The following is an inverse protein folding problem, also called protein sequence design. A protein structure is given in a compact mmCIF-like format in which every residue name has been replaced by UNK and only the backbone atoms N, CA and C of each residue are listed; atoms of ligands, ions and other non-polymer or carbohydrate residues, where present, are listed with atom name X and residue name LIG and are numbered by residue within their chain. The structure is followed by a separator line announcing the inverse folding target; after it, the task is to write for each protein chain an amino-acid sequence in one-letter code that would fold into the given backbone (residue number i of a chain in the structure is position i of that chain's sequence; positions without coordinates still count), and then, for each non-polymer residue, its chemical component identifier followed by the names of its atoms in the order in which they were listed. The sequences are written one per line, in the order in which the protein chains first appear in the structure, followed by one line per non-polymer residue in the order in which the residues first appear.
data_IF_354449531155
#
_entry.id   IF_354449531155
#
_cell.length_a   1.000
_cell.length_b   1.000
_cell.length_c   1.000
_cell.angle_alpha   90.00
_cell.angle_beta   90.00
_cell.angle_gamma   90.00
#
_symmetry.space_group_name_H-M   'P 1'
#
loop_
_entity.id
_entity.type
_entity.pdbx_description
1 polymer ?
#
# COMPACT_ATOMS: atom_id res chain seq x y z
N UNK A 1 -6.94 -0.55 -10.21
CA UNK A 1 -6.06 -0.03 -11.34
C UNK A 1 -6.84 1.51 -10.87
N UNK A 2 -5.58 2.45 -10.94
CA UNK A 2 -5.63 4.02 -10.78
C UNK A 2 -5.09 4.36 -12.06
N UNK A 3 -5.47 5.49 -13.50
CA UNK A 3 -4.45 6.37 -13.70
C UNK A 3 -4.56 7.67 -14.00
N UNK A 4 -3.67 8.17 -13.80
CA UNK A 4 -2.96 9.41 -14.01
C UNK A 4 -2.51 10.14 -15.33
N UNK A 5 -3.45 10.69 -15.76
CA UNK A 5 -2.79 11.73 -16.71
C UNK A 5 -1.97 13.02 -16.13
N UNK A 6 -0.30 12.92 -16.06
CA UNK A 6 0.25 13.63 -15.43
C UNK A 6 0.94 15.05 -16.34
N UNK A 7 1.03 14.52 -17.90
CA UNK A 7 1.22 15.92 -18.76
C UNK A 7 0.36 15.06 -19.84
N UNK A 8 -1.12 16.19 -19.84
CA UNK A 8 -1.75 15.97 -21.08
C UNK A 8 -1.37 17.03 -22.15
N UNK A 9 -0.30 17.14 -22.66
CA UNK A 9 0.43 17.89 -23.64
C UNK A 9 0.93 19.39 -23.53
N UNK A 10 1.85 19.60 -24.13
CA UNK A 10 2.39 20.83 -23.56
C UNK A 10 2.40 21.28 -25.21
N UNK A 11 1.73 22.89 -25.50
CA UNK A 11 1.22 23.09 -27.17
C UNK A 11 0.95 24.80 -26.73
N UNK A 12 2.90 25.21 -27.64
CA UNK A 12 2.58 26.29 -28.19
C UNK A 12 1.04 27.77 -28.51
N UNK A 13 0.04 26.59 -29.24
CA UNK A 13 -0.90 27.07 -29.89
C UNK A 13 -1.90 26.13 -29.64
N UNK A 14 -3.62 26.17 -29.64
CA UNK A 14 -4.46 25.35 -29.88
C UNK A 14 -4.74 24.89 -30.82
N UNK A 15 -4.21 25.14 -31.99
CA UNK A 15 -3.82 24.54 -32.96
C UNK A 15 -3.04 23.45 -33.26
N UNK A 16 -1.85 23.18 -32.89
CA UNK A 16 -1.00 22.47 -32.61
C UNK A 16 -0.83 21.26 -31.63
N UNK A 17 -0.87 20.02 -32.15
CA UNK A 17 -0.68 18.76 -31.37
C UNK A 17 0.34 18.91 -30.26
N UNK A 18 -0.06 18.40 -29.13
CA UNK A 18 1.03 17.96 -28.08
C UNK A 18 2.13 17.54 -28.55
N UNK A 19 3.48 17.92 -28.44
CA UNK A 19 4.70 17.09 -28.70
C UNK A 19 4.84 15.64 -27.73
N UNK A 20 4.15 15.79 -26.62
CA UNK A 20 4.51 14.82 -25.44
C UNK A 20 3.51 14.41 -24.78
N UNK A 21 2.75 13.42 -24.29
CA UNK A 21 1.74 13.41 -23.09
C UNK A 21 2.37 11.88 -22.14
N UNK A 22 2.13 12.14 -21.02
CA UNK A 22 2.73 11.25 -20.32
C UNK A 22 1.70 10.64 -19.08
N UNK A 23 0.93 9.36 -19.17
CA UNK A 23 0.05 8.49 -18.26
C UNK A 23 0.98 7.56 -17.34
N UNK A 24 0.46 8.12 -16.08
CA UNK A 24 1.14 7.08 -14.78
C UNK A 24 -0.13 5.65 -14.59
N UNK A 25 0.23 4.69 -14.90
CA UNK A 25 -0.61 3.66 -14.34
C UNK A 25 -0.44 3.17 -13.02
N UNK A 26 -1.05 2.89 -11.97
CA UNK A 26 -0.83 2.05 -10.63
C UNK A 26 -1.76 1.18 -10.65
N UNK A 27 -1.57 -0.20 -10.18
CA UNK A 27 -2.50 -1.31 -10.26
C UNK A 27 -1.82 -2.39 -9.25
N UNK A 28 -2.83 -3.30 -8.58
CA UNK A 28 -2.79 -4.15 -7.43
C UNK A 28 -3.42 -5.20 -7.86
N UNK A 29 -2.54 -6.10 -8.20
CA UNK A 29 -3.32 -7.42 -8.01
C UNK A 29 -3.15 -9.00 -6.76
N UNK A 30 -3.79 -9.96 -7.14
CA UNK A 30 -3.52 -10.51 -5.48
C UNK A 30 -2.72 -12.32 -6.02
N UNK A 31 -2.00 -11.76 -7.21
CA UNK A 31 -1.20 -12.36 -8.07
C UNK A 31 -0.22 -11.92 -8.92
N UNK A 32 1.09 -12.48 -8.95
CA UNK A 32 2.18 -11.67 -9.87
C UNK A 32 1.74 -12.21 -11.20
N UNK A 33 1.14 -12.97 -11.58
CA UNK A 33 0.75 -13.70 -12.72
C UNK A 33 -0.02 -12.74 -13.46
N UNK A 34 -1.08 -12.40 -12.77
CA UNK A 34 -2.32 -11.66 -13.18
C UNK A 34 -1.25 -9.83 -13.32
N UNK A 35 -0.63 -9.36 -12.31
CA UNK A 35 -0.05 -7.98 -12.72
C UNK A 35 0.88 -7.95 -13.76
N UNK A 36 1.42 -9.52 -14.34
CA UNK A 36 1.86 -9.25 -15.44
C UNK A 36 0.84 -9.47 -17.10
N UNK A 37 -0.21 -9.99 -16.63
CA UNK A 37 -1.13 -9.65 -17.99
C UNK A 37 -1.69 -8.55 -17.86
N UNK A 38 -1.68 -7.83 -17.03
CA UNK A 38 -2.15 -6.27 -16.69
C UNK A 38 -1.41 -5.56 -17.53
N UNK A 39 -0.06 -5.77 -17.05
CA UNK A 39 0.88 -4.69 -17.51
C UNK A 39 1.14 -5.22 -19.42
N UNK A 40 1.36 -6.84 -19.78
CA UNK A 40 0.83 -6.79 -21.19
C UNK A 40 0.07 -6.36 -22.09
N UNK A 41 -1.32 -6.14 -21.64
CA UNK A 41 -1.94 -5.43 -22.06
C UNK A 41 -2.25 -3.67 -22.22
N UNK A 42 -1.82 -3.15 -21.62
CA UNK A 42 -1.08 -1.99 -21.30
C UNK A 42 -0.24 -1.38 -22.32
N UNK A 43 0.54 -2.29 -22.30
CA UNK A 43 1.80 -2.15 -23.42
C UNK A 43 1.40 -2.05 -24.54
N UNK A 44 0.78 -3.12 -24.81
CA UNK A 44 0.39 -3.38 -26.24
C UNK A 44 -0.89 -2.31 -26.54
N UNK A 45 -1.73 -1.99 -25.68
CA UNK A 45 -2.61 -0.96 -25.91
C UNK A 45 -1.89 0.59 -26.42
N UNK A 46 -0.75 0.66 -25.54
CA UNK A 46 0.11 2.15 -25.99
C UNK A 46 1.16 1.72 -27.02
N UNK A 47 1.14 0.39 -27.60
CA UNK A 47 2.32 0.46 -28.50
C UNK A 47 1.21 0.39 -29.85
N UNK A 48 -0.01 0.03 -30.17
CA UNK A 48 -0.74 -0.07 -31.00
C UNK A 48 -1.61 1.87 -31.29
N UNK A 49 -1.79 2.50 -29.85
CA UNK A 49 -2.09 3.82 -29.98
C UNK A 49 -0.80 4.35 -30.74
N UNK A 50 0.07 4.50 -30.36
CA UNK A 50 1.44 5.02 -30.94
C UNK A 50 1.49 4.71 -32.34
N UNK A 51 1.59 3.52 -32.43
CA UNK A 51 1.45 3.21 -34.41
C UNK A 51 0.46 3.76 -35.09
N UNK A 52 -0.96 3.89 -34.42
CA UNK A 52 -1.93 4.12 -34.97
C UNK A 52 -2.05 6.01 -35.30
N UNK A 53 -1.11 6.42 -34.15
CA UNK A 53 -0.98 7.83 -34.32
C UNK A 53 0.31 8.75 -34.80
N UNK A 54 1.36 7.53 -35.36
CA UNK A 54 2.39 8.04 -35.67
C UNK A 54 3.58 8.83 -34.97
N UNK A 55 2.97 7.92 -33.61
CA UNK A 55 3.56 8.32 -32.47
C UNK A 55 4.76 7.48 -32.01
N UNK A 56 5.65 7.82 -31.12
CA UNK A 56 6.49 6.36 -30.07
C UNK A 56 6.06 6.40 -28.62
N UNK A 57 6.33 5.39 -28.22
CA UNK A 57 5.76 5.07 -26.80
C UNK A 57 7.57 4.95 -26.19
N UNK A 58 7.32 5.14 -24.78
CA UNK A 58 8.57 4.32 -23.96
C UNK A 58 7.79 4.14 -22.63
N UNK A 59 8.57 3.09 -21.37
CA UNK A 59 7.48 3.32 -20.61
C UNK A 59 8.90 3.04 -19.46
N UNK A 60 8.49 3.81 -18.33
CA UNK A 60 9.36 3.89 -17.04
C UNK A 60 8.88 3.54 -16.01
N UNK A 61 9.27 2.40 -15.20
CA UNK A 61 8.62 2.07 -13.95
C UNK A 61 9.34 2.62 -12.94
N UNK A 62 8.23 2.84 -12.13
CA UNK A 62 8.74 3.57 -10.70
C UNK A 62 8.89 2.04 -9.75
N UNK A 63 8.00 1.44 -9.88
CA UNK A 63 8.07 0.01 -8.55
C UNK A 63 7.20 -0.74 -8.84
N UNK A 64 7.88 -1.93 -8.85
CA UNK A 64 7.44 -3.10 -8.93
C UNK A 64 7.58 -4.14 -7.02
N UNK A 65 6.40 -4.74 -6.83
CA UNK A 65 6.37 -4.99 -5.21
C UNK A 65 6.49 -6.78 -5.52
N UNK A 66 6.53 -7.78 -4.95
CA UNK A 66 6.03 -8.61 -4.62
C UNK A 66 4.97 -9.10 -3.88
N UNK A 67 4.29 -10.45 -3.75
CA UNK A 67 3.23 -10.62 -2.72
C UNK A 67 3.95 -10.76 -1.40
N UNK A 68 3.36 -10.53 -0.33
CA UNK A 68 4.06 -10.56 1.23
C UNK A 68 3.59 -12.03 1.63
N UNK A 69 5.33 -12.21 2.16
CA UNK A 69 5.13 -13.05 2.99
C UNK A 69 4.92 -13.41 4.64
N UNK A 70 4.36 -13.89 4.89
CA UNK A 70 3.28 -13.82 6.52
C UNK A 70 4.98 -14.79 7.24
N UNK A 71 4.54 -14.33 8.54
CA UNK A 71 5.43 -14.96 9.47
C UNK A 71 4.65 -15.16 10.52
N UNK A 72 4.12 -16.73 10.86
CA UNK A 72 3.12 -16.43 11.91
C UNK A 72 3.42 -16.76 13.01
N UNK A 73 4.55 -17.06 13.67
CA UNK A 73 5.71 -16.88 15.01
C UNK A 73 5.65 -15.32 15.35
N UNK A 74 6.16 -14.26 14.07
CA UNK A 74 6.10 -12.80 14.32
C UNK A 74 4.63 -12.47 14.68
N UNK A 75 3.27 -12.80 14.21
CA UNK A 75 2.16 -12.77 14.22
C UNK A 75 1.60 -12.72 15.87
N UNK A 76 1.76 -14.36 16.37
CA UNK A 76 1.62 -14.82 17.55
C UNK A 76 2.09 -13.79 18.65
N UNK A 77 3.51 -13.62 18.55
CA UNK A 77 4.32 -12.72 19.45
C UNK A 77 3.26 -11.72 19.55
N UNK A 78 3.38 -10.53 18.40
CA UNK A 78 3.21 -9.45 18.61
C UNK A 78 1.40 -9.55 18.97
N UNK A 79 0.95 -10.28 18.91
CA UNK A 79 -0.66 -10.44 19.47
C UNK A 79 -0.64 -10.62 20.93
N UNK A 80 0.02 -11.57 21.12
CA UNK A 80 0.27 -11.81 22.80
C UNK A 80 0.77 -10.24 23.44
N UNK A 81 1.65 -9.42 22.67
CA UNK A 81 2.11 -8.53 23.53
C UNK A 81 0.30 -7.43 23.42
N UNK A 82 -0.18 -7.61 22.45
CA UNK A 82 -1.23 -6.32 22.02
C UNK A 82 -1.79 -7.39 22.81
N UNK A 83 -2.37 -8.11 23.71
CA UNK A 83 -3.15 -8.60 24.70
C UNK A 83 -2.55 -7.90 25.85
N UNK A 84 -1.50 -8.02 26.24
CA UNK A 84 -0.87 -7.34 27.20
C UNK A 84 -0.82 -6.33 27.78
N UNK A 85 -0.54 -5.20 26.59
CA UNK A 85 -0.88 -3.63 26.07
C UNK A 85 -2.52 -3.51 26.21
N UNK A 86 -3.25 -4.36 25.91
CA UNK A 86 -4.85 -4.07 26.11
C UNK A 86 -5.25 -3.44 24.87
N UNK A 87 -6.87 -3.52 24.65
CA UNK A 87 -7.01 -2.82 23.25
C UNK A 87 -6.73 -1.33 24.08
N UNK A 88 -7.13 0.08 22.51
CA UNK A 88 -7.48 1.35 23.09
C UNK A 88 -8.82 1.39 23.73
N UNK A 89 -8.75 2.50 24.59
CA UNK A 89 -9.52 3.40 25.08
C UNK A 89 -9.87 4.73 24.90
N UNK A 90 -10.98 5.41 24.32
CA UNK A 90 -11.13 6.32 23.66
C UNK A 90 -11.72 7.25 25.24
N UNK A 91 -11.35 8.12 25.22
CA UNK A 91 -11.74 9.34 26.17
C UNK A 91 -13.27 9.92 26.10
N UNK A 92 -13.87 10.76 27.12
CA UNK A 92 -15.12 11.52 26.47
C UNK A 92 -14.83 12.42 25.61
N UNK A 93 -13.46 13.24 25.45
CA UNK A 93 -13.64 14.08 24.40
C UNK A 93 -13.94 13.53 22.88
N UNK A 94 -13.41 11.87 22.51
CA UNK A 94 -13.06 12.01 21.29
C UNK A 94 -14.67 11.31 21.37
N UNK A 95 -15.44 11.02 22.26
CA UNK A 95 -16.55 10.44 21.75
C UNK A 95 -17.84 11.80 22.10
N UNK A 96 -17.72 12.35 22.45
CA UNK A 96 -18.05 13.73 22.22
C UNK A 96 -18.47 14.41 20.68
N UNK A 97 -17.09 14.73 20.22
CA UNK A 97 -16.61 14.61 18.82
C UNK A 97 -17.72 14.10 17.95
N UNK A 98 -17.66 12.99 18.16
CA UNK A 98 -18.12 11.62 17.36
C UNK A 98 -19.88 11.81 17.54
N UNK A 99 -20.19 12.23 18.38
CA UNK A 99 -21.70 12.92 18.76
C UNK A 99 -22.09 13.83 17.95
N UNK A 100 -21.14 14.93 18.21
CA UNK A 100 -21.24 16.52 17.34
C UNK A 100 -20.99 16.28 15.64
N UNK A 101 -20.09 15.18 15.24
CA UNK A 101 -20.17 14.74 13.66
C UNK A 101 -21.62 14.14 13.22
N UNK A 102 -22.16 13.45 14.51
CA UNK A 102 -23.23 12.47 14.01
C UNK A 102 -24.60 13.41 14.15
N UNK A 103 -24.39 15.07 14.97
CA UNK A 103 -25.44 15.90 14.92
C UNK A 103 -25.29 16.88 13.67
N UNK A 104 -24.25 16.97 13.36
CA UNK A 104 -24.17 17.82 11.98
C UNK A 104 -24.70 17.33 10.78
N UNK A 105 -24.72 16.05 10.75
CA UNK A 105 -25.07 14.85 9.84
C UNK A 105 -27.04 15.10 9.77
N UNK A 106 -27.08 15.34 10.78
CA UNK A 106 -28.50 15.41 11.22
C UNK A 106 -29.01 13.59 11.76
N UNK A 107 -28.13 13.22 12.27
CA UNK A 107 -28.17 11.97 12.83
C UNK A 107 -28.82 12.45 14.58
N UNK A 108 -29.30 11.29 15.08
CA UNK A 108 -29.49 11.26 16.77
C UNK A 108 -28.09 10.96 16.97
N UNK A 109 -27.41 11.21 18.09
CA UNK A 109 -26.31 11.10 18.98
C UNK A 109 -26.93 10.10 19.75
N UNK A 110 -25.60 8.93 19.84
CA UNK A 110 -25.95 7.46 20.52
C UNK A 110 -24.71 7.62 21.48
N UNK A 111 -25.51 7.02 22.26
CA UNK A 111 -24.56 7.04 24.10
C UNK A 111 -22.75 6.55 23.74
N UNK A 112 -22.76 5.10 23.06
CA UNK A 112 -21.74 4.95 22.42
C UNK A 112 -21.62 4.92 21.21
N UNK A 113 -20.92 5.99 20.60
CA UNK A 113 -21.11 6.55 18.99
C UNK A 113 -19.77 5.81 18.29
N UNK A 114 -19.02 4.53 19.07
CA UNK A 114 -18.44 4.17 18.39
C UNK A 114 -18.77 2.68 17.62
N UNK A 115 -18.16 1.81 17.24
CA UNK A 115 -18.24 0.57 16.66
C UNK A 115 -17.97 -0.27 18.13
N UNK A 116 -18.37 -1.26 18.34
CA UNK A 116 -17.64 -2.15 19.88
C UNK A 116 -16.50 -2.54 19.60
N UNK A 117 -15.76 -3.38 17.62
CA UNK A 117 -14.48 -3.82 17.67
C UNK A 117 -13.75 -2.70 18.05
N UNK A 118 -13.89 -1.27 18.28
CA UNK A 118 -13.11 -0.25 17.99
C UNK A 118 -11.89 -0.33 19.94
N UNK A 119 -12.54 -0.69 20.23
CA UNK A 119 -12.56 -1.34 21.63
C UNK A 119 -11.83 -2.47 22.35
N UNK A 120 -11.87 -3.42 21.29
CA UNK A 120 -11.69 -5.04 21.39
C UNK A 120 -10.31 -5.07 20.23
N UNK A 121 -9.58 -6.25 21.07
CA UNK A 121 -8.45 -7.15 20.05
C UNK A 121 -9.12 -7.97 19.11
N UNK A 122 -8.97 -7.99 18.25
CA UNK A 122 -9.59 -8.95 17.31
C UNK A 122 -7.82 -10.01 16.62
N UNK A 123 -8.23 -11.35 17.22
CA UNK A 123 -7.42 -12.71 17.29
C UNK A 123 -7.25 -12.58 15.69
N UNK A 124 -6.02 -12.53 15.31
CA UNK A 124 -5.33 -12.90 14.22
C UNK A 124 -6.37 -14.32 13.10
N UNK A 125 -6.44 -14.99 13.27
CA UNK A 125 -7.34 -15.90 13.07
C UNK A 125 -8.60 -16.03 12.95
N UNK A 126 -9.63 -14.68 13.99
CA UNK A 126 -10.74 -14.15 13.59
C UNK A 126 -10.83 -13.27 12.41
N UNK A 127 -9.59 -12.29 12.67
CA UNK A 127 -9.43 -11.01 11.39
C UNK A 127 -9.06 -11.95 10.09
N UNK A 128 -8.44 -13.33 10.07
CA UNK A 128 -8.36 -14.15 8.75
C UNK A 128 -9.37 -14.48 8.59
N UNK A 129 -10.43 -14.72 9.25
CA UNK A 129 -11.20 -15.51 8.92
C UNK A 129 -12.51 -14.19 8.12
N UNK A 130 -12.29 -13.49 8.97
CA UNK A 130 -13.59 -12.37 8.81
C UNK A 130 -12.97 -11.83 6.99
N UNK A 131 -11.71 -11.58 6.56
CA UNK A 131 -11.35 -11.07 5.20
C UNK A 131 -12.18 -12.68 4.52
N UNK A 132 -11.27 -13.70 4.97
CA UNK A 132 -11.83 -14.86 3.95
C UNK A 132 -13.37 -14.96 3.11
N UNK A 133 -14.56 -14.23 4.16
CA UNK A 133 -15.53 -14.40 3.68
C UNK A 133 -15.83 -13.46 2.25
N UNK A 134 -15.06 -12.37 2.33
CA UNK A 134 -15.14 -12.21 1.42
C UNK A 134 -14.45 -12.07 -0.32
N UNK A 135 -13.73 -12.94 -0.26
CA UNK A 135 -12.72 -13.18 -1.07
C UNK A 135 -12.78 -14.50 -1.73
N UNK A 136 -12.82 -14.63 -3.03
CA UNK A 136 -12.53 -16.01 -3.90
C UNK A 136 -11.28 -16.76 -2.99
N UNK A 137 -11.77 -18.15 -2.86
CA UNK A 137 -10.94 -19.35 -2.11
C UNK A 137 -9.50 -19.54 -3.08
N UNK A 138 -9.35 -19.02 -4.29
CA UNK A 138 -7.56 -18.86 -5.05
C UNK A 138 -7.30 -17.36 -4.61
N UNK A 139 -7.54 -16.60 -3.41
CA UNK A 139 -6.86 -15.85 -3.61
C UNK A 139 -6.37 -16.08 -1.97
N UNK A 140 -4.72 -15.75 -2.17
CA UNK A 140 -4.12 -16.11 -0.67
C UNK A 140 -4.42 -15.51 -0.16
N UNK A 141 -3.57 -13.58 -0.52
CA UNK A 141 -3.25 -12.63 -0.92
C UNK A 141 -4.60 -11.32 -0.40
N UNK A 142 -4.74 -10.68 1.22
CA UNK A 142 -5.64 -10.16 0.89
C UNK A 142 -5.42 -8.35 1.10
N UNK A 143 -4.11 -8.08 1.27
CA UNK A 143 -3.50 -6.86 1.38
C UNK A 143 -2.20 -6.68 0.71
N UNK A 144 -2.22 -5.52 -0.50
CA UNK A 144 -1.41 -4.44 -1.08
C UNK A 144 -0.41 -3.61 -0.13
N UNK A 145 0.91 -3.61 0.57
CA UNK A 145 1.62 -2.42 1.17
C UNK A 145 2.63 -2.47 0.92
N UNK A 146 3.41 -1.28 0.69
CA UNK A 146 4.99 -0.83 0.24
C UNK A 146 6.01 -1.55 1.25
N UNK A 147 5.66 -1.85 2.12
CA UNK A 147 6.67 -3.05 3.06
C UNK A 147 6.78 -4.05 2.64
N UNK A 148 5.58 -4.90 2.16
CA UNK A 148 5.85 -6.23 1.23
C UNK A 148 7.01 -6.72 0.98
N UNK A 149 7.73 -6.19 0.19
CA UNK A 149 8.98 -6.33 -0.06
C UNK A 149 9.91 -6.89 0.61
N UNK A 150 10.19 -5.94 2.34
CA UNK A 150 10.77 -6.27 3.47
C UNK A 150 10.52 -7.68 4.27
N UNK A 151 9.28 -8.33 3.91
CA UNK A 151 8.88 -9.70 4.28
C UNK A 151 9.88 -10.85 3.55
N UNK A 152 10.70 -10.78 2.52
CA UNK A 152 11.59 -11.04 1.73
C UNK A 152 12.72 -11.66 2.28
N UNK A 153 13.02 -10.47 3.18
CA UNK A 153 14.54 -10.64 3.93
C UNK A 153 14.52 -10.00 4.85
N UNK A 154 13.25 -10.20 5.76
CA UNK A 154 13.31 -10.78 7.08
C UNK A 154 12.07 -11.18 7.45
N UNK A 155 12.04 -11.87 8.82
CA UNK A 155 10.75 -12.50 9.27
C UNK A 155 9.91 -11.04 9.69
N UNK A 156 8.49 -10.71 9.14
CA UNK A 156 8.14 -9.41 9.24
C UNK A 156 6.13 -9.67 9.58
N UNK A 157 5.76 -8.92 10.70
CA UNK A 157 4.84 -8.49 11.14
C UNK A 157 4.17 -7.38 10.84
N UNK A 158 2.68 -7.13 10.31
CA UNK A 158 2.42 -6.18 10.41
C UNK A 158 0.98 -5.90 11.03
N UNK A 159 1.13 -4.68 12.23
CA UNK A 159 0.44 -4.29 13.39
C UNK A 159 -0.26 -3.65 12.99
N UNK A 160 -1.81 -3.79 12.66
CA UNK A 160 -2.60 -2.61 12.23
C UNK A 160 -3.32 -2.48 14.20
N UNK A 161 -3.60 -0.52 13.76
CA UNK A 161 -4.16 0.06 14.77
C UNK A 161 -4.94 0.54 13.80
N UNK A 162 -6.60 1.16 14.58
CA UNK A 162 -7.40 1.39 14.07
C UNK A 162 -7.23 2.76 14.49
N UNK A 163 -8.09 4.13 13.57
CA UNK A 163 -8.99 5.08 14.54
C UNK A 163 -10.42 4.86 14.85
N UNK A 164 -11.05 5.32 15.33
CA UNK A 164 -12.12 4.87 15.89
C UNK A 164 -13.11 4.77 14.76
N UNK A 165 -14.15 4.17 14.60
CA UNK A 165 -15.01 4.42 14.11
C UNK A 165 -16.51 4.22 14.36
N UNK A 166 -17.31 5.26 13.49
CA UNK A 166 -18.73 5.72 13.85
C UNK A 166 -19.70 4.86 13.64
N UNK A 167 -20.63 4.63 15.25
CA UNK A 167 -21.66 3.61 15.14
C UNK A 167 -22.55 3.95 13.88
N UNK A 168 -23.01 3.41 12.85
CA UNK A 168 -24.15 4.06 11.71
C UNK A 168 -25.88 4.27 12.48
N UNK A 169 -26.39 4.78 12.23
CA UNK A 169 -27.50 4.64 12.90
C UNK A 169 -28.49 3.24 12.36
N UNK A 170 -27.68 2.39 11.06
CA UNK A 170 -28.39 1.71 10.50
C UNK A 170 -27.46 0.66 9.51
N UNK A 171 -27.80 -0.61 9.54
CA UNK A 171 -26.73 -1.53 8.92
C UNK A 171 -26.42 -0.66 7.63
N UNK A 172 -27.07 0.02 6.63
CA UNK A 172 -26.93 0.13 5.31
C UNK A 172 -26.80 1.75 5.33
N UNK A 173 -26.13 2.57 6.34
CA UNK A 173 -25.96 3.77 6.45
C UNK A 173 -24.36 4.19 6.30
N UNK A 174 -23.92 4.52 5.10
CA UNK A 174 -22.42 5.02 5.17
C UNK A 174 -22.40 6.38 6.02
N UNK A 175 -21.02 6.27 6.69
CA UNK A 175 -20.67 7.92 6.99
C UNK A 175 -20.14 8.70 5.63
N UNK A 176 -20.03 9.74 5.25
CA UNK A 176 -19.01 10.70 4.21
C UNK A 176 -18.05 10.40 4.84
N UNK A 177 -17.15 10.34 3.51
CA UNK A 177 -15.19 10.49 4.11
C UNK A 177 -15.00 11.07 5.41
N UNK A 178 -15.20 12.41 4.80
CA UNK A 178 -15.20 13.36 5.87
C UNK A 178 -14.81 12.95 7.38
N UNK A 179 -16.45 12.80 7.29
CA UNK A 179 -16.42 12.14 8.81
C UNK A 179 -15.49 11.41 9.75
N UNK A 180 -14.91 10.04 8.80
CA UNK A 180 -13.76 9.38 9.41
C UNK A 180 -12.44 9.97 9.31
N UNK A 181 -12.31 10.83 8.09
CA UNK A 181 -11.01 12.12 8.36
C UNK A 181 -10.88 13.01 9.43
N UNK A 182 -12.00 13.87 9.73
CA UNK A 182 -12.45 14.48 10.82
C UNK A 182 -12.41 13.72 12.25
N UNK A 183 -12.41 12.15 12.45
CA UNK A 183 -12.07 11.81 13.96
C UNK A 183 -10.45 11.52 13.70
N UNK A 184 -10.12 10.95 12.88
CA UNK A 184 -8.21 10.67 12.44
C UNK A 184 -7.53 12.31 13.10
N UNK A 185 -8.27 13.69 12.59
CA UNK A 185 -7.55 14.73 12.91
C UNK A 185 -7.62 15.41 14.19
N UNK A 186 -8.52 14.30 15.07
CA UNK A 186 -8.24 14.80 16.68
C UNK A 186 -7.41 13.97 17.26
N UNK A 187 -6.50 14.49 18.04
CA UNK A 187 -5.57 13.64 18.79
C UNK A 187 -6.04 12.51 19.95
N UNK A 188 -7.17 13.30 20.66
CA UNK A 188 -7.94 12.50 21.47
C UNK A 188 -8.35 11.26 20.86
N UNK A 189 -9.10 11.13 19.67
CA UNK A 189 -9.32 9.95 18.84
C UNK A 189 -8.25 9.15 18.27
N UNK A 190 -7.44 9.54 17.87
CA UNK A 190 -6.43 8.42 17.23
C UNK A 190 -4.89 7.97 18.43
N UNK A 191 -4.63 9.26 19.08
CA UNK A 191 -3.54 8.48 20.33
C UNK A 191 -3.70 7.52 20.95
N UNK A 192 -4.42 7.11 21.15
CA UNK A 192 -5.13 6.06 21.91
C UNK A 192 -4.67 4.57 21.37
N UNK A 193 -4.72 4.54 19.41
CA UNK A 193 -4.47 3.58 18.56
C UNK A 193 -3.11 3.63 18.71
N UNK A 194 -2.48 4.84 18.57
CA UNK A 194 -1.10 5.03 18.14
C UNK A 194 -0.24 4.63 19.39
N UNK A 195 -0.94 4.69 20.77
CA UNK A 195 0.12 4.22 22.39
C UNK A 195 -0.11 3.10 22.11
N UNK A 196 -1.19 2.18 21.90
CA UNK A 196 -1.53 0.61 21.60
C UNK A 196 -0.13 0.47 21.14
N UNK A 197 -0.45 0.79 19.69
CA UNK A 197 0.73 0.23 18.55
C UNK A 197 1.72 0.07 18.84
N UNK A 198 2.37 1.60 19.74
CA UNK A 198 4.01 2.36 19.97
C UNK A 198 4.22 1.27 21.09
N UNK A 199 3.61 0.60 22.61
CA UNK A 199 3.48 0.26 23.48
C UNK A 199 3.94 -1.68 22.87
N UNK A 200 2.63 -2.12 22.24
CA UNK A 200 2.88 -3.60 21.44
C UNK A 200 4.34 -4.11 20.29
N UNK A 201 4.76 -2.77 19.76
CA UNK A 201 5.77 -2.57 19.09
C UNK A 201 7.39 -2.96 20.03
N UNK A 202 7.15 -2.14 20.93
CA UNK A 202 8.30 -1.90 22.03
C UNK A 202 8.38 -3.10 22.68
N UNK A 203 7.13 -3.78 23.40
CA UNK A 203 7.14 -4.91 24.06
C UNK A 203 7.68 -6.07 22.95
N UNK A 204 6.93 -6.17 22.03
CA UNK A 204 7.49 -7.40 21.19
C UNK A 204 8.91 -7.19 20.28
N UNK A 205 9.74 -6.00 20.33
CA UNK A 205 11.15 -5.50 20.27
C UNK A 205 11.98 -6.08 21.54
N UNK A 206 11.11 -6.11 22.97
CA UNK A 206 11.95 -6.29 23.89
C UNK A 206 12.07 -7.99 23.92
N UNK A 207 10.73 -8.65 24.11
CA UNK A 207 10.74 -9.73 23.93
C UNK A 207 12.11 -10.68 22.71
N UNK A 208 12.02 -10.16 21.89
CA UNK A 208 13.17 -10.56 20.49
C UNK A 208 14.60 -10.18 21.00
N UNK A 209 14.59 -9.22 22.06
CA UNK A 209 16.12 -8.88 22.20
C UNK A 209 16.43 -9.81 23.55
N UNK A 210 15.48 -10.14 24.44
CA UNK A 210 15.89 -11.19 25.80
C UNK A 210 15.73 -12.01 25.68
N UNK A 211 14.59 -12.78 24.71
CA UNK A 211 14.48 -14.12 24.85
C UNK A 211 14.77 -14.48 23.19
N UNK A 212 16.17 -15.12 23.25
CA UNK A 212 16.77 -15.71 21.81
C UNK A 212 15.84 -16.85 20.98
N UNK A 213 14.93 -17.32 21.84
CA UNK A 213 14.16 -18.91 21.63
C UNK A 213 12.75 -18.21 20.57
N UNK A 214 12.19 -16.90 20.71
CA UNK A 214 11.51 -15.71 20.12
C UNK A 214 11.75 -15.61 18.40
N UNK A 215 12.74 -15.40 18.77
CA UNK A 215 13.70 -14.65 17.69
C UNK A 215 14.25 -15.77 16.89
N UNK A 216 14.71 -16.95 17.19
CA UNK A 216 15.13 -17.96 16.60
C UNK A 216 13.37 -18.77 15.72
N UNK A 217 12.56 -18.65 16.30
CA UNK A 217 10.93 -19.31 15.96
C UNK A 217 10.54 -18.71 14.56
N UNK A 218 11.10 -17.22 14.93
CA UNK A 218 10.65 -16.73 13.96
C UNK A 218 11.85 -16.76 12.16
N UNK A 219 12.99 -16.96 12.43
CA UNK A 219 14.01 -17.14 11.43
C UNK A 219 13.62 -18.10 11.37
N UNK A 220 13.39 -19.59 11.72
CA UNK A 220 13.13 -20.66 11.64
C UNK A 220 11.73 -20.78 10.46
N UNK A 221 10.56 -20.11 10.60
CA UNK A 221 9.88 -20.07 9.92
C UNK A 221 9.93 -19.55 8.86
N UNK A 222 10.58 -17.97 8.86
CA UNK A 222 11.22 -17.21 7.37
C UNK A 222 12.23 -18.20 6.67
N UNK A 223 12.84 -19.12 7.51
CA UNK A 223 13.81 -20.06 6.29
C UNK A 223 13.07 -21.04 5.91
N UNK A 224 11.89 -21.64 6.54
CA UNK A 224 11.17 -22.74 6.13
C UNK A 224 10.81 -22.39 4.81
N UNK A 225 9.96 -21.10 5.05
CA UNK A 225 8.75 -20.70 3.33
C UNK A 225 9.93 -20.39 2.36
N UNK A 226 11.18 -19.70 2.85
CA UNK A 226 11.88 -19.22 1.82
C UNK A 226 12.55 -20.50 1.21
N UNK A 227 12.81 -21.84 1.96
CA UNK A 227 13.00 -22.76 1.34
C UNK A 227 14.78 -22.60 1.42
N UNK A 228 15.52 -21.90 2.52
CA UNK A 228 16.36 -22.25 2.98
C UNK A 228 16.95 -20.25 3.45
N UNK A 229 16.11 -19.26 3.43
CA UNK A 229 16.61 -17.78 4.01
C UNK A 229 16.56 -17.54 2.44
N UNK A 230 17.29 -16.00 2.28
CA UNK A 230 17.75 -15.19 0.79
C UNK A 230 18.15 -15.98 0.12
N UNK A 231 17.31 -16.04 -0.99
CA UNK A 231 18.43 -17.28 -2.12
C UNK A 231 18.34 -18.45 -1.99
N UNK A 232 17.08 -19.04 -1.18
CA UNK A 232 16.74 -20.50 -1.21
C UNK A 232 15.84 -20.62 -2.23
N UNK A 233 15.34 -21.80 -2.29
CA UNK A 233 14.45 -22.53 -3.47
C UNK A 233 13.18 -21.95 -3.35
N UNK A 234 12.62 -21.57 -2.31
CA UNK A 234 11.32 -20.86 -2.84
C UNK A 234 11.22 -19.18 -2.67
N UNK A 235 12.74 -19.06 -2.25
CA UNK A 235 12.74 -17.31 -2.11
C UNK A 235 12.15 -16.54 -3.46
N UNK A 236 11.29 -15.30 -3.24
CA UNK A 236 11.08 -14.56 -4.23
C UNK A 236 12.40 -13.69 -4.51
N UNK A 237 13.17 -13.63 -6.10
CA UNK A 237 14.16 -12.34 -6.12
C UNK A 237 13.55 -11.10 -6.15
N UNK A 238 13.90 -9.86 -5.77
CA UNK A 238 13.27 -8.68 -6.25
C UNK A 238 12.76 -8.65 -7.83
N UNK A 239 11.96 -8.06 -8.08
CA UNK A 239 11.17 -8.00 -9.48
C UNK A 239 11.58 -6.63 -10.76
N UNK A 240 12.54 -6.25 -9.77
CA UNK A 240 13.32 -5.28 -10.42
C UNK A 240 14.87 -5.19 -10.50
N UNK A 241 15.36 -5.28 -11.60
CA UNK A 241 16.56 -5.23 -11.94
C UNK A 241 17.63 -5.06 -10.25
N UNK A 242 18.85 -5.01 -9.91
CA UNK A 242 19.62 -4.61 -8.87
C UNK A 242 20.39 -3.70 -9.03
N UNK A 243 20.29 -3.45 -10.62
CA UNK A 243 20.96 -1.69 -10.55
C UNK A 243 20.06 -0.53 -10.95
N UNK A 244 18.28 -1.19 -10.57
CA UNK A 244 17.42 -0.26 -10.81
C UNK A 244 17.48 0.68 -9.51
N UNK A 245 17.22 1.97 -9.88
CA UNK A 245 17.47 3.21 -9.92
C UNK A 245 16.23 4.00 -9.70
N UNK A 246 14.79 4.30 -8.89
CA UNK A 246 13.82 4.52 -8.97
C UNK A 246 13.45 5.97 -9.15
N UNK A 247 12.76 6.55 -10.12
CA UNK A 247 12.42 7.86 -10.32
C UNK A 247 12.40 8.74 -8.97
N UNK A 248 13.40 9.46 -8.55
CA UNK A 248 12.75 10.07 -7.41
C UNK A 248 11.98 11.63 -7.07
N UNK A 249 11.91 11.74 -8.41
CA UNK A 249 10.79 13.08 -8.55
C UNK A 249 9.51 12.81 -9.08
N UNK A 250 9.86 11.37 -9.48
CA UNK A 250 8.42 11.05 -10.63
C UNK A 250 8.76 12.29 -12.02
N UNK A 251 9.62 13.14 -12.22
CA UNK A 251 9.15 14.12 -13.56
C UNK A 251 9.61 12.92 -14.95
N UNK A 252 9.21 13.37 -15.84
CA UNK A 252 8.72 13.37 -16.89
C UNK A 252 8.45 13.34 -18.20
N UNK A 253 8.98 14.29 -19.37
CA UNK A 253 10.39 14.35 -19.07
C UNK A 253 11.29 15.26 -18.03
N UNK A 254 12.37 14.73 -18.47
CA UNK A 254 13.48 15.34 -17.69
C UNK A 254 13.73 17.23 -18.46
N UNK A 255 13.53 17.73 -17.42
CA UNK A 255 14.02 19.27 -17.43
C UNK A 255 15.68 19.61 -17.91
N UNK A 256 15.84 20.24 -19.19
CA UNK A 256 17.16 20.29 -19.34
C UNK A 256 17.22 22.11 -19.52
N UNK A 257 18.68 22.57 -18.69
CA UNK A 257 18.62 23.94 -19.01
C UNK A 257 19.06 24.11 -21.14
N UNK A 258 18.46 24.87 -21.29
CA UNK A 258 18.70 25.50 -22.71
C UNK A 258 19.45 26.81 -22.88
N UNK A 259 19.28 27.50 -23.96
CA UNK A 259 19.98 28.48 -24.52
C UNK A 259 18.72 29.85 -24.46
N UNK A 260 17.41 28.86 -24.38
CA UNK A 260 16.21 29.40 -24.13
C UNK A 260 15.36 29.44 -23.04
N UNK A 261 15.93 28.66 -21.96
CA UNK A 261 15.79 28.69 -20.73
C UNK A 261 15.79 26.86 -20.28
N UNK A 262 14.57 26.53 -19.51
CA UNK A 262 14.47 25.44 -18.88
C UNK A 262 12.91 24.79 -20.12
N UNK A 263 13.54 23.85 -20.67
CA UNK A 263 13.11 23.03 -21.58
C UNK A 263 12.70 21.40 -21.66
N UNK A 264 11.92 20.96 -22.11
CA UNK A 264 11.09 19.29 -21.22
C UNK A 264 12.62 18.75 -22.50
N UNK A 265 13.52 17.95 -21.91
CA UNK A 265 14.03 16.63 -23.12
C UNK A 265 12.88 15.65 -22.72
N UNK A 266 12.74 15.47 -24.25
CA UNK A 266 11.93 14.33 -25.10
C UNK A 266 13.12 13.48 -25.68
N UNK A 267 13.31 12.28 -24.80
CA UNK A 267 13.90 10.87 -25.70
C UNK A 267 13.72 10.92 -26.76
N UNK A 268 14.72 11.24 -27.95
CA UNK A 268 15.17 11.00 -29.14
C UNK A 268 15.41 9.11 -29.35
N UNK A 269 14.86 8.46 -30.17
CA UNK A 269 15.34 7.26 -30.29
C UNK A 269 16.77 7.35 -30.84
N UNK A 270 17.90 6.68 -30.53
CA UNK A 270 18.82 6.53 -31.03
C UNK A 270 19.34 6.38 -32.20
N UNK A 271 19.18 7.18 -33.92
CA UNK A 271 19.55 6.27 -34.98
C UNK A 271 20.42 5.62 -34.80
N UNK A 272 20.15 4.67 -34.96
CA UNK A 272 21.01 2.99 -35.52
C UNK A 272 21.52 2.31 -33.89
N UNK A 273 20.76 2.08 -33.24
CA UNK A 273 20.77 1.15 -32.49
C UNK A 273 20.24 -0.18 -32.56
N UNK A 274 19.89 -1.04 -32.91
CA UNK A 274 18.59 -2.48 -32.87
C UNK A 274 18.44 -2.51 -31.79
N UNK A 275 17.00 -3.17 -32.16
CA UNK A 275 15.86 -3.36 -31.08
C UNK A 275 16.64 -3.57 -29.69
N UNK A 276 16.44 -3.01 -28.80
CA UNK A 276 16.86 -3.32 -27.53
C UNK A 276 16.14 -4.52 -27.09
N UNK A 277 16.45 -5.73 -26.79
CA UNK A 277 15.94 -6.58 -25.96
C UNK A 277 15.14 -6.32 -25.10
N UNK A 278 13.50 -6.80 -24.73
CA UNK A 278 12.57 -7.03 -23.95
C UNK A 278 13.17 -7.10 -22.63
N UNK A 279 13.17 -6.07 -21.50
CA UNK A 279 13.13 -6.28 -20.17
C UNK A 279 12.26 -7.25 -19.86
#
# INVERSE_FOLDING_TARGET
MNEFVLVGGDATSDNLPPRFSQIQYAWRSPALGIQQQIYTVLEKNARHVAAMTGCSTSVRWVTKTRVGLTNHAMTDLTFGNMELVGPPRFPDEARDFARQIQAHLGLEPVENPFLDDNERLMPPKEYEARLRRALPEWQTHYTSDDYVDYTWHAPTVRLLTMRPRLRPPSPDYEYPAWAHNALGGLPAAINPGIFMGAKTIAATLLDLLTEPALLQQAQDEFRDRTGGGIGGTKWMAPLLPKDFVPPVDLRWPEYIQTVRGEEWWIPTPATGSGAGEPL
#
